data_IF_117448569976
#
_entry.id   IF_117448569976
#
_cell.length_a   1.000
_cell.length_b   1.000
_cell.length_c   1.000
_cell.angle_alpha   90.00
_cell.angle_beta   90.00
_cell.angle_gamma   90.00
#
_symmetry.space_group_name_H-M   'P 1'
#
loop_
_entity.id
_entity.type
_entity.pdbx_description
1 polymer ?
#
# COMPACT_ATOMS: atom_id res chain seq x y z
N UNK A 1 4.00 29.09 -4.18
CA UNK A 1 3.08 27.84 -2.89
C UNK A 1 3.80 26.79 -2.69
N UNK A 2 3.67 26.67 -1.04
CA UNK A 2 5.12 25.68 -0.75
C UNK A 2 4.85 24.47 -1.02
N UNK A 3 5.75 24.15 -0.63
CA UNK A 3 5.21 22.36 -1.85
C UNK A 3 4.28 21.24 -0.35
N UNK A 4 4.47 21.68 0.98
CA UNK A 4 4.04 21.32 2.46
C UNK A 4 2.25 21.86 1.82
N UNK A 5 1.86 22.94 1.00
CA UNK A 5 0.35 23.05 0.89
C UNK A 5 0.16 22.05 -0.05
N UNK A 6 1.05 22.34 -1.13
CA UNK A 6 0.58 21.14 -2.17
C UNK A 6 0.17 19.95 -2.11
N UNK A 7 1.44 19.04 -0.60
CA UNK A 7 1.09 17.82 -0.28
C UNK A 7 -0.63 18.06 0.71
N UNK A 8 -0.67 18.60 1.06
CA UNK A 8 -1.91 19.22 1.92
C UNK A 8 -2.99 19.06 0.99
N UNK A 9 -3.00 19.68 0.55
CA UNK A 9 -4.20 19.98 -0.89
C UNK A 9 -4.31 18.52 -1.56
N UNK A 10 -3.42 17.41 -1.74
CA UNK A 10 -3.37 16.10 -2.23
C UNK A 10 -4.18 15.51 -1.24
N UNK A 11 -3.60 15.89 -0.32
CA UNK A 11 -4.37 14.35 0.94
C UNK A 11 -5.56 14.92 1.35
N UNK A 12 -5.94 15.99 1.48
CA UNK A 12 -7.68 16.29 1.21
C UNK A 12 -8.54 15.52 0.41
N UNK A 13 -8.06 15.86 -1.24
CA UNK A 13 -8.38 15.35 -2.04
C UNK A 13 -8.51 14.14 -2.09
N UNK A 14 -7.61 13.30 -1.77
CA UNK A 14 -7.62 11.70 -1.49
C UNK A 14 -8.40 11.26 -1.01
N UNK A 15 -8.74 12.12 0.47
CA UNK A 15 -9.79 12.03 1.34
C UNK A 15 -10.81 12.33 1.18
N UNK A 16 -11.00 13.36 0.30
CA UNK A 16 -12.42 13.44 0.07
C UNK A 16 -13.48 13.37 -1.46
N UNK A 17 -12.80 13.51 -1.80
CA UNK A 17 -13.11 13.24 -3.60
C UNK A 17 -12.20 11.38 -4.01
N UNK A 18 -11.68 11.06 -3.30
CA UNK A 18 -11.21 9.08 -3.91
C UNK A 18 -11.45 8.46 -2.81
N UNK A 19 -12.24 8.97 -1.34
CA UNK A 19 -12.68 8.71 -0.31
C UNK A 19 -11.63 7.38 0.00
N UNK A 20 -10.28 8.01 0.19
CA UNK A 20 -9.55 6.89 0.50
C UNK A 20 -9.09 6.17 1.72
N UNK A 21 -9.14 5.20 2.22
CA UNK A 21 -9.00 4.57 3.55
C UNK A 21 -7.88 5.05 4.65
N UNK A 22 -8.41 5.37 5.61
CA UNK A 22 -7.39 6.01 6.80
C UNK A 22 -5.96 5.46 6.47
N UNK A 23 -5.85 3.81 6.26
CA UNK A 23 -4.44 3.59 6.83
C UNK A 23 -3.51 3.73 5.08
N UNK A 24 -4.66 3.80 3.68
CA UNK A 24 -4.00 4.51 2.40
C UNK A 24 -3.32 6.11 2.72
N UNK A 25 -4.08 6.97 3.51
CA UNK A 25 -4.02 8.27 3.33
C UNK A 25 -2.32 8.55 4.37
N UNK A 26 -2.82 7.57 5.52
CA UNK A 26 -1.27 7.36 6.63
C UNK A 26 0.20 7.04 5.61
N UNK A 27 -0.31 6.17 5.01
CA UNK A 27 0.63 5.58 4.24
C UNK A 27 1.48 6.68 3.16
N UNK A 28 0.41 7.36 2.46
CA UNK A 28 0.90 8.47 1.86
C UNK A 28 1.40 9.38 2.24
N UNK A 29 0.63 10.14 3.22
CA UNK A 29 1.74 10.97 3.94
C UNK A 29 2.93 10.83 4.64
N UNK A 30 3.18 9.94 4.97
CA UNK A 30 3.94 9.02 5.55
C UNK A 30 5.69 9.28 3.80
N UNK A 31 5.07 8.52 3.62
CA UNK A 31 5.96 8.18 1.80
C UNK A 31 6.14 9.38 1.40
N UNK A 32 5.37 10.77 1.28
CA UNK A 32 5.11 11.82 0.76
C UNK A 32 6.49 12.65 1.78
N UNK A 33 5.78 12.45 3.10
CA UNK A 33 7.11 13.24 3.82
C UNK A 33 8.73 12.79 3.46
N UNK A 34 9.05 11.42 3.62
CA UNK A 34 10.07 11.25 3.15
C UNK A 34 10.97 10.84 1.79
N UNK A 35 10.23 11.18 0.65
CA UNK A 35 10.17 11.54 -0.34
C UNK A 35 10.87 13.08 -0.56
N UNK A 36 10.35 13.82 -0.02
CA UNK A 36 10.42 15.20 -0.37
C UNK A 36 11.58 15.66 0.85
N UNK A 37 11.77 14.92 2.18
CA UNK A 37 12.70 14.95 3.40
C UNK A 37 14.30 14.84 2.25
N UNK A 38 14.12 13.64 1.32
CA UNK A 38 15.25 13.04 0.45
C UNK A 38 15.91 14.13 -0.78
N UNK A 39 14.65 14.69 -1.29
CA UNK A 39 14.86 14.95 -2.93
C UNK A 39 15.09 16.63 -2.38
N UNK A 40 14.11 17.23 -1.16
CA UNK A 40 14.56 18.46 -0.97
C UNK A 40 13.50 19.34 -1.31
N UNK A 41 13.14 20.52 -0.99
CA UNK A 41 11.78 20.96 -1.24
C UNK A 41 11.73 22.14 -2.59
N UNK A 42 12.74 21.93 -3.65
CA UNK A 42 12.60 22.73 -4.76
C UNK A 42 12.96 21.61 -6.01
N UNK A 43 13.38 20.42 -5.42
CA UNK A 43 14.10 19.73 -6.83
C UNK A 43 13.77 18.48 -6.70
N UNK A 44 12.55 18.69 -8.30
CA UNK A 44 11.59 17.96 -8.70
C UNK A 44 12.33 17.01 -10.37
N UNK A 45 13.62 17.49 -9.86
CA UNK A 45 14.51 16.31 -11.17
C UNK A 45 14.17 15.13 -11.39
N UNK A 46 14.22 14.60 -12.74
CA UNK A 46 14.12 13.20 -13.10
C UNK A 46 15.45 12.70 -12.01
N UNK A 47 16.67 13.41 -12.46
CA UNK A 47 17.61 12.59 -11.64
C UNK A 47 17.47 12.48 -10.18
N UNK A 48 17.05 13.58 -9.45
CA UNK A 48 16.81 13.29 -7.89
C UNK A 48 15.44 11.80 -8.23
N UNK A 49 14.65 11.81 -8.72
CA UNK A 49 13.62 11.04 -8.36
C UNK A 49 14.39 9.36 -8.32
N UNK A 50 15.61 9.30 -9.61
CA UNK A 50 15.85 7.83 -10.04
C UNK A 50 17.51 7.88 -8.41
N UNK A 51 17.81 8.92 -8.13
CA UNK A 51 18.66 8.43 -7.01
C UNK A 51 18.01 7.95 -5.84
N UNK A 52 16.34 8.43 -5.79
CA UNK A 52 15.85 8.10 -4.55
C UNK A 52 14.96 6.87 -4.65
N UNK A 53 14.90 6.27 -5.97
CA UNK A 53 14.51 5.23 -6.11
C UNK A 53 15.90 3.85 -5.92
N UNK A 54 16.24 4.16 -6.52
CA UNK A 54 17.45 3.30 -6.18
C UNK A 54 18.31 2.67 -4.65
N UNK A 55 18.13 4.26 -3.74
CA UNK A 55 18.10 4.53 -2.46
C UNK A 55 17.52 3.43 -1.68
N UNK A 56 16.18 3.83 -1.98
CA UNK A 56 14.56 2.68 -1.75
C UNK A 56 14.74 1.32 -1.90
N UNK A 57 15.53 1.08 -2.86
CA UNK A 57 16.00 -0.48 -2.99
C UNK A 57 17.38 -0.84 -2.39
N UNK A 58 18.03 -0.19 -2.01
CA UNK A 58 18.88 -0.77 -0.63
C UNK A 58 19.01 -1.01 0.55
N UNK A 59 17.52 0.16 1.16
CA UNK A 59 16.88 0.15 2.28
C UNK A 59 15.66 -0.76 2.58
N UNK A 60 15.29 -1.31 1.74
CA UNK A 60 13.61 -1.82 1.91
C UNK A 60 13.06 -3.14 0.47
N UNK A 61 12.31 -3.59 1.40
CA UNK A 61 12.19 -4.68 0.43
C UNK A 61 11.33 -4.31 -0.68
N UNK A 62 10.95 -5.45 -1.69
CA UNK A 62 10.41 -4.53 -2.93
C UNK A 62 8.87 -4.30 -2.71
N UNK A 63 8.25 -5.29 -2.31
CA UNK A 63 6.56 -4.40 -2.09
C UNK A 63 6.78 -3.01 -1.43
N UNK A 64 7.66 -2.65 -0.34
CA UNK A 64 7.75 -1.32 0.35
C UNK A 64 8.07 -0.24 -0.68
N UNK A 65 8.87 -0.72 -1.48
CA UNK A 65 9.91 0.03 -2.55
C UNK A 65 8.17 0.33 -3.41
N UNK A 66 7.77 -0.53 -4.21
CA UNK A 66 6.57 -0.12 -4.96
C UNK A 66 5.37 0.71 -4.54
N UNK A 67 5.08 0.36 -3.29
CA UNK A 67 4.39 1.64 -2.41
C UNK A 67 4.66 2.76 -2.31
N UNK A 68 6.04 3.07 -2.13
CA UNK A 68 6.35 4.64 -2.15
C UNK A 68 6.72 4.94 -3.33
N UNK A 69 7.15 4.34 -4.31
CA UNK A 69 6.71 4.80 -5.66
C UNK A 69 5.59 5.10 -6.60
N UNK A 70 4.54 3.99 -5.46
CA UNK A 70 3.25 4.63 -6.19
C UNK A 70 2.96 5.89 -5.67
N UNK A 71 2.79 6.02 -4.51
CA UNK A 71 2.43 6.98 -3.49
C UNK A 71 2.95 8.21 -4.39
N UNK A 72 4.44 8.52 -4.30
CA UNK A 72 4.95 9.29 -5.27
C UNK A 72 4.10 9.76 -6.69
N UNK A 73 4.40 8.87 -7.43
CA UNK A 73 3.74 8.73 -9.06
C UNK A 73 2.21 9.31 -8.40
N UNK A 74 1.52 8.65 -7.69
CA UNK A 74 0.00 9.48 -7.43
C UNK A 74 0.31 10.83 -7.11
N UNK A 75 0.95 11.12 -6.38
CA UNK A 75 0.75 12.79 -5.98
C UNK A 75 1.28 13.59 -7.34
N UNK A 76 2.26 13.37 -8.05
CA UNK A 76 2.57 13.45 -9.20
C UNK A 76 1.71 13.93 -10.44
N UNK A 77 0.88 12.71 -10.81
CA UNK A 77 -0.28 12.52 -11.77
C UNK A 77 -1.25 14.00 -10.61
N UNK A 78 -1.18 13.85 -9.89
CA UNK A 78 -2.37 14.95 -9.44
C UNK A 78 -1.93 16.74 -10.17
N UNK A 79 -0.59 16.67 -9.02
CA UNK A 79 -0.36 17.97 -9.79
C UNK A 79 -0.25 18.27 -11.25
N UNK A 80 -0.23 17.42 -12.16
CA UNK A 80 -0.08 17.60 -13.81
C UNK A 80 -1.80 17.73 -14.01
N UNK A 81 -2.74 16.82 -13.71
CA UNK A 81 -3.86 16.75 -13.36
C UNK A 81 -4.38 18.47 -13.01
N UNK A 82 -3.93 18.87 -11.93
CA UNK A 82 -4.64 20.45 -11.64
C UNK A 82 -3.23 21.74 -12.36
N UNK A 83 -3.11 21.29 -13.32
CA UNK A 83 -1.91 22.20 -14.16
C UNK A 83 -1.09 22.90 -13.42
N UNK A 84 -0.42 22.33 -11.85
CA UNK A 84 0.55 23.08 -10.90
C UNK A 84 1.49 22.60 -11.71
N UNK A 85 1.94 21.67 -12.57
CA UNK A 85 3.16 20.96 -13.44
C UNK A 85 2.59 21.07 -15.30
N UNK A 86 3.70 21.04 -15.93
CA UNK A 86 2.70 20.66 -17.21
C UNK A 86 3.42 19.18 -17.62
N UNK A 87 4.41 18.47 -17.25
CA UNK A 87 4.36 17.28 -16.96
C UNK A 87 4.64 16.68 -16.12
N UNK A 88 4.44 15.44 -15.67
CA UNK A 88 5.47 14.50 -14.26
C UNK A 88 6.55 13.85 -14.79
N UNK A 89 7.30 14.88 -13.98
CA UNK A 89 8.89 13.70 -13.81
C UNK A 89 8.59 12.11 -13.82
N UNK A 90 8.13 11.67 -12.82
CA UNK A 90 8.66 10.42 -12.97
C UNK A 90 7.27 9.92 -13.94
N UNK A 91 6.54 10.20 -15.08
CA UNK A 91 6.32 9.24 -16.10
C UNK A 91 7.56 8.59 -17.16
N UNK A 92 8.52 9.19 -17.36
CA UNK A 92 9.47 8.78 -18.30
C UNK A 92 10.45 7.67 -17.46
N UNK A 93 9.98 7.73 -16.03
CA UNK A 93 11.44 6.76 -15.04
C UNK A 93 10.20 4.86 -15.27
N UNK A 94 11.25 4.31 -15.68
CA UNK A 94 11.07 2.98 -15.54
C UNK A 94 10.84 2.66 -14.05
N UNK A 95 9.99 1.67 -13.63
CA UNK A 95 9.17 1.61 -12.42
C UNK A 95 8.75 0.18 -12.21
N UNK A 96 8.57 -0.75 -13.20
CA UNK A 96 8.64 -1.94 -13.23
C UNK A 96 9.74 -3.12 -12.67
N UNK A 97 9.12 -3.79 -11.97
CA UNK A 97 10.31 -4.61 -10.81
C UNK A 97 10.24 -5.75 -11.70
N UNK A 98 10.95 -6.74 -11.42
CA UNK A 98 11.01 -8.12 -11.15
C UNK A 98 10.46 -8.77 -10.23
N UNK A 99 9.31 -9.11 -10.11
CA UNK A 99 8.46 -10.07 -9.41
C UNK A 99 8.84 -11.16 -8.52
N UNK A 100 9.48 -11.60 -8.00
CA UNK A 100 9.32 -12.85 -7.23
C UNK A 100 8.33 -13.32 -6.77
N UNK A 101 7.60 -14.53 -7.82
CA UNK A 101 6.63 -15.54 -7.53
C UNK A 101 6.47 -16.48 -6.28
N UNK A 102 6.20 -15.56 -5.31
CA UNK A 102 6.14 -16.45 -4.47
C UNK A 102 4.82 -17.32 -4.32
N UNK A 103 5.35 -19.06 -4.48
CA UNK A 103 4.04 -19.84 -4.85
C UNK A 103 3.42 -19.42 -3.29
N UNK A 104 2.40 -19.80 -3.53
CA UNK A 104 1.32 -20.06 -2.49
C UNK A 104 1.67 -21.26 -1.43
N UNK A 105 1.73 -20.77 -0.06
CA UNK A 105 1.89 -21.76 0.88
C UNK A 105 0.52 -22.46 0.94
N UNK A 106 0.49 -24.05 0.67
CA UNK A 106 -0.05 -24.58 0.60
C UNK A 106 -0.26 -25.24 2.55
N UNK A 107 -1.30 -25.06 2.99
CA UNK A 107 -1.71 -25.47 4.25
C UNK A 107 -1.70 -26.93 4.33
N UNK A 108 -0.96 -27.38 4.65
CA UNK A 108 -1.06 -29.42 4.56
C UNK A 108 -2.64 -29.44 5.42
N UNK A 109 -3.01 -30.67 4.59
CA UNK A 109 -4.68 -31.31 5.06
C UNK A 109 -4.90 -31.43 6.30
N UNK A 110 -3.95 -31.98 6.88
CA UNK A 110 -3.80 -32.41 7.98
C UNK A 110 -4.11 -30.88 9.48
N UNK A 111 -3.69 -29.90 9.04
CA UNK A 111 -3.77 -29.08 9.74
C UNK A 111 -5.04 -28.36 9.52
N UNK A 112 -5.79 -28.54 7.94
CA UNK A 112 -6.89 -27.82 7.96
C UNK A 112 -8.23 -29.22 8.85
N UNK A 113 -7.88 -30.24 8.44
CA UNK A 113 -8.51 -31.31 9.25
C UNK A 113 -8.36 -31.04 11.33
N UNK A 114 -7.25 -30.43 11.64
CA UNK A 114 -6.84 -30.45 12.87
C UNK A 114 -8.05 -29.26 13.39
N UNK A 115 -7.97 -28.24 12.42
CA UNK A 115 -8.84 -26.66 12.68
C UNK A 115 -10.13 -27.18 12.98
N UNK A 116 -10.55 -27.86 11.66
CA UNK A 116 -11.72 -28.17 11.76
C UNK A 116 -12.72 -28.83 12.72
N UNK A 117 -11.27 -29.91 13.15
CA UNK A 117 -11.81 -30.74 14.50
C UNK A 117 -11.98 -29.86 16.02
N UNK A 118 -11.25 -29.15 15.88
CA UNK A 118 -11.78 -28.05 17.04
C UNK A 118 -12.37 -27.52 17.19
N UNK A 119 -12.93 -26.25 15.64
CA UNK A 119 -14.13 -25.55 16.00
C UNK A 119 -15.29 -26.96 16.08
N UNK A 120 -15.40 -27.81 15.63
CA UNK A 120 -16.71 -28.50 16.00
C UNK A 120 -16.71 -29.19 17.46
N UNK A 121 -15.67 -29.08 18.15
CA UNK A 121 -15.58 -29.55 19.44
C UNK A 121 -16.12 -27.96 20.20
N UNK A 122 -15.37 -27.02 19.91
CA UNK A 122 -16.15 -25.51 20.33
C UNK A 122 -17.59 -25.35 20.05
N UNK A 123 -17.90 -26.18 18.65
CA UNK A 123 -19.32 -25.84 18.32
C UNK A 123 -20.44 -26.37 19.45
N UNK A 124 -19.92 -27.71 20.10
CA UNK A 124 -20.32 -28.37 21.26
C UNK A 124 -20.78 -28.00 22.29
N UNK A 125 -19.27 -27.02 23.04
CA UNK A 125 -19.68 -26.33 24.12
C UNK A 125 -20.33 -24.64 24.26
N UNK A 126 -20.28 -24.49 23.55
CA UNK A 126 -20.59 -23.26 23.51
C UNK A 126 -22.15 -23.11 22.92
N UNK A 127 -22.91 -22.38 24.01
CA UNK A 127 -24.06 -22.00 23.48
C UNK A 127 -24.87 -21.13 23.39
N UNK A 128 -23.88 -19.72 23.29
CA UNK A 128 -24.07 -18.48 22.82
C UNK A 128 -23.56 -17.85 21.53
N UNK A 129 -22.49 -18.43 21.26
CA UNK A 129 -21.82 -17.85 19.26
C UNK A 129 -21.66 -19.39 18.61
N UNK A 130 -22.63 -19.81 18.84
CA UNK A 130 -22.39 -21.12 18.04
C UNK A 130 -22.94 -20.62 16.37
N UNK A 131 -23.69 -19.26 15.74
CA UNK A 131 -23.38 -18.64 14.83
C UNK A 131 -22.42 -18.40 13.99
N UNK A 132 -21.70 -17.67 14.62
CA UNK A 132 -20.10 -17.23 14.11
C UNK A 132 -19.37 -18.34 14.05
N UNK A 133 -19.46 -19.47 14.73
CA UNK A 133 -18.64 -21.05 14.58
C UNK A 133 -18.45 -21.35 13.62
N UNK A 134 -20.36 -21.38 13.09
CA UNK A 134 -21.23 -22.27 11.92
C UNK A 134 -20.22 -21.32 10.55
N UNK A 135 -20.47 -20.04 10.79
CA UNK A 135 -19.93 -19.44 9.54
C UNK A 135 -18.31 -19.57 9.33
N UNK A 136 -17.88 -19.56 10.27
CA UNK A 136 -16.06 -19.90 10.65
C UNK A 136 -16.23 -20.78 9.49
N UNK A 137 -16.69 -22.16 10.23
CA UNK A 137 -16.53 -23.60 9.74
C UNK A 137 -16.58 -23.71 8.42
N UNK A 138 -18.07 -23.20 7.87
CA UNK A 138 -18.50 -22.89 6.81
C UNK A 138 -17.69 -22.32 5.61
N UNK A 139 -16.56 -21.01 5.86
CA UNK A 139 -15.33 -20.46 4.91
C UNK A 139 -14.35 -21.42 5.13
N UNK A 140 -14.08 -22.47 5.98
CA UNK A 140 -12.70 -23.48 6.32
C UNK A 140 -13.52 -24.35 5.10
N UNK A 141 -14.57 -24.53 5.33
CA UNK A 141 -14.88 -26.34 4.51
C UNK A 141 -15.20 -25.74 3.15
N UNK A 142 -15.05 -24.30 2.37
CA UNK A 142 -15.21 -24.17 0.66
C UNK A 142 -14.07 -24.20 0.16
#
# INVERSE_FOLDING_TARGET
MRLQEKVQKYLEYCEFRKELDRNTLKAYRIDLRQYFTYVGKNDMSKEKIEEYITDLHKQYKQKTVKRKIASVRAFYMYLEETEVIKESPIRRIRTKFKEERILPRIIPRKEIENLLNTMYRELKKEKKEKRYILRDIAVVEL
#
